data_IF_847561074608
#
_entry.id   IF_847561074608
#
_cell.length_a   1.000
_cell.length_b   1.000
_cell.length_c   1.000
_cell.angle_alpha   90.00
_cell.angle_beta   90.00
_cell.angle_gamma   90.00
#
_symmetry.space_group_name_H-M   'P 1'
#
loop_
_entity.id
_entity.type
_entity.pdbx_description
1 polymer ?
#
# COMPACT_ATOMS: atom_id res chain seq x y z
N UNK A 1 -23.29 -33.18 22.80
CA UNK A 1 -22.50 -33.20 24.13
C UNK A 1 -21.17 -31.96 23.72
N UNK A 2 -21.56 -31.21 24.62
CA UNK A 2 -20.46 -29.47 24.61
C UNK A 2 -19.08 -30.39 25.14
N UNK A 3 -18.25 -29.86 24.56
CA UNK A 3 -16.66 -29.81 25.36
C UNK A 3 -17.00 -28.48 25.15
N UNK A 4 -16.41 -27.80 25.98
CA UNK A 4 -15.70 -26.74 26.05
C UNK A 4 -14.40 -26.59 26.53
N UNK A 5 -13.46 -26.28 25.65
CA UNK A 5 -11.99 -26.57 26.05
C UNK A 5 -11.50 -24.41 26.75
N UNK A 6 -11.71 -24.26 28.02
CA UNK A 6 -10.77 -22.67 28.04
C UNK A 6 -9.25 -23.43 28.79
N UNK A 7 -8.69 -22.32 27.34
CA UNK A 7 -7.44 -22.46 27.92
C UNK A 7 -7.33 -20.87 29.00
N UNK A 8 -6.69 -20.89 30.01
CA UNK A 8 -6.28 -19.93 30.87
C UNK A 8 -4.93 -19.47 30.26
N UNK A 9 -4.74 -18.44 30.30
CA UNK A 9 -3.21 -17.75 30.12
C UNK A 9 -3.06 -17.10 31.04
N UNK A 10 -1.91 -17.83 32.01
CA UNK A 10 -1.26 -16.91 33.36
C UNK A 10 -0.31 -16.00 32.93
N UNK A 11 -0.81 -14.97 33.18
CA UNK A 11 0.29 -13.91 32.94
C UNK A 11 1.57 -13.93 34.30
N UNK A 12 2.82 -13.79 33.91
CA UNK A 12 3.43 -13.87 35.12
C UNK A 12 3.98 -12.94 34.85
N UNK A 13 3.45 -11.83 35.78
CA UNK A 13 4.38 -10.38 36.17
C UNK A 13 5.36 -10.43 37.21
N UNK A 14 6.64 -10.62 36.77
CA UNK A 14 7.86 -10.47 37.47
C UNK A 14 8.09 -9.00 37.34
N UNK A 15 8.21 -8.01 38.53
CA UNK A 15 8.63 -6.60 38.82
C UNK A 15 10.03 -7.24 39.33
N UNK A 16 10.71 -6.64 38.76
CA UNK A 16 12.60 -6.28 39.44
C UNK A 16 13.09 -4.88 39.77
N UNK A 17 12.97 -4.64 40.87
CA UNK A 17 13.38 -3.30 41.14
C UNK A 17 14.86 -3.50 41.72
N UNK A 18 15.37 -1.83 41.32
CA UNK A 18 16.66 -1.32 42.03
C UNK A 18 18.21 -1.57 41.27
N UNK A 19 18.81 0.22 41.02
CA UNK A 19 19.86 0.05 41.32
C UNK A 19 20.50 1.20 40.69
N UNK A 20 20.08 2.13 41.23
CA UNK A 20 21.05 3.44 41.14
C UNK A 20 22.04 3.47 41.52
N UNK A 21 23.23 4.28 40.64
CA UNK A 21 24.47 4.62 40.68
C UNK A 21 24.65 5.80 40.20
N UNK A 22 24.58 7.31 41.24
CA UNK A 22 25.11 8.65 41.06
C UNK A 22 26.74 8.59 40.77
N UNK A 23 26.67 8.85 39.47
CA UNK A 23 27.93 9.28 39.20
C UNK A 23 28.58 10.76 38.96
N UNK A 24 28.61 11.26 39.33
CA UNK A 24 29.48 13.06 39.51
C UNK A 24 29.95 13.20 38.53
N UNK A 25 29.82 13.89 37.29
CA UNK A 25 30.93 14.51 36.56
C UNK A 25 31.13 15.94 36.86
N UNK A 26 32.34 16.55 37.50
CA UNK A 26 32.97 17.44 37.57
C UNK A 26 32.64 18.50 36.47
N UNK A 27 32.24 19.43 36.23
CA UNK A 27 32.86 19.99 35.06
C UNK A 27 34.14 21.45 35.13
N UNK A 28 34.57 21.05 34.12
CA UNK A 28 35.52 22.06 33.80
C UNK A 28 35.19 23.52 32.21
N UNK A 29 34.57 24.60 32.79
CA UNK A 29 34.44 25.41 31.83
C UNK A 29 35.76 26.06 31.44
N UNK A 30 35.98 26.34 30.26
CA UNK A 30 37.49 27.34 29.54
C UNK A 30 36.79 28.70 29.76
N UNK A 31 37.46 29.56 30.28
CA UNK A 31 37.18 30.93 29.93
C UNK A 31 37.45 31.29 28.64
N UNK A 32 37.06 32.52 28.51
CA UNK A 32 36.96 33.41 27.42
C UNK A 32 37.80 34.76 27.68
N UNK A 33 38.65 34.90 26.39
CA UNK A 33 39.67 35.79 26.82
C UNK A 33 39.64 36.60 25.00
N UNK A 34 39.27 37.69 25.21
CA UNK A 34 39.27 38.60 24.22
C UNK A 34 40.39 39.00 24.33
N UNK A 35 41.43 39.32 23.17
CA UNK A 35 41.95 40.43 22.36
C UNK A 35 41.78 40.19 20.68
N UNK A 36 42.30 41.81 20.21
CA UNK A 36 42.19 41.75 18.87
C UNK A 36 43.38 42.31 17.47
N UNK A 37 42.95 42.86 16.84
CA UNK A 37 43.72 41.91 15.68
C UNK A 37 44.97 42.32 15.40
N UNK A 38 45.42 41.01 14.56
CA UNK A 38 46.56 41.15 13.77
C UNK A 38 46.31 40.70 12.42
N UNK A 39 46.83 41.41 11.33
CA UNK A 39 46.54 40.84 9.92
C UNK A 39 47.41 39.84 9.89
N UNK A 40 47.59 38.93 8.86
CA UNK A 40 48.57 38.71 7.70
C UNK A 40 49.16 36.28 7.90
N UNK A 41 48.95 36.38 6.71
CA UNK A 41 49.41 34.96 5.76
C UNK A 41 48.55 33.95 6.13
N UNK A 42 47.44 33.74 5.70
CA UNK A 42 46.83 32.41 4.76
C UNK A 42 48.14 31.29 4.56
N UNK A 43 47.97 30.45 5.00
CA UNK A 43 48.76 28.87 4.41
C UNK A 43 47.75 28.21 4.06
N UNK A 44 48.10 27.96 2.40
CA UNK A 44 47.26 26.88 2.15
C UNK A 44 46.81 25.66 2.18
N UNK A 45 45.82 25.36 2.40
CA UNK A 45 44.95 24.44 2.77
C UNK A 45 45.32 23.55 1.97
N UNK A 46 45.95 22.45 1.91
CA UNK A 46 45.43 21.63 0.62
C UNK A 46 44.46 21.17 0.98
N UNK A 47 43.50 20.81 0.83
CA UNK A 47 42.39 20.14 0.41
C UNK A 47 42.72 18.73 0.14
N UNK A 48 43.18 17.71 1.43
CA UNK A 48 43.25 15.97 0.92
C UNK A 48 41.90 15.76 0.71
N UNK A 49 41.86 15.46 -0.52
CA UNK A 49 40.46 14.24 -0.95
C UNK A 49 40.55 13.41 -0.57
N UNK A 50 40.02 13.07 0.43
CA UNK A 50 39.18 11.25 0.98
C UNK A 50 38.55 10.98 -0.58
N UNK A 51 39.69 10.20 -1.07
CA UNK A 51 39.36 9.43 -2.18
C UNK A 51 39.13 8.27 -1.71
N UNK A 52 37.52 8.01 -1.49
CA UNK A 52 36.84 6.70 -1.31
C UNK A 52 37.18 6.12 -2.46
N UNK A 53 36.68 4.70 -2.57
CA UNK A 53 37.00 3.94 -4.25
C UNK A 53 36.18 4.49 -4.73
N UNK A 54 36.78 5.45 -5.52
CA UNK A 54 35.77 6.00 -7.15
C UNK A 54 35.02 4.17 -7.46
N UNK A 55 34.15 3.69 -7.40
CA UNK A 55 33.56 3.05 -8.38
C UNK A 55 32.90 3.72 -9.69
N UNK A 56 34.39 3.45 -10.57
CA UNK A 56 34.30 3.42 -12.03
C UNK A 56 33.73 1.97 -12.83
N UNK A 57 32.30 1.08 -12.12
CA UNK A 57 31.99 0.60 -12.79
C UNK A 57 30.61 1.41 -13.39
N UNK A 58 30.52 0.95 -14.63
CA UNK A 58 28.96 1.63 -15.57
C UNK A 58 27.90 0.76 -14.19
N UNK A 59 27.22 2.22 -13.94
CA UNK A 59 26.15 1.85 -12.58
C UNK A 59 25.55 0.96 -12.61
N UNK A 60 25.28 0.09 -13.74
CA UNK A 60 24.39 -1.02 -14.24
C UNK A 60 25.26 -2.08 -14.29
N UNK A 61 26.54 -2.53 -14.12
CA UNK A 61 27.55 -3.53 -14.86
C UNK A 61 27.41 -4.26 -13.81
N UNK A 62 28.10 -5.50 -13.89
CA UNK A 62 28.75 -6.73 -13.16
C UNK A 62 30.03 -6.92 -13.43
N UNK A 63 30.71 -7.30 -12.22
CA UNK A 63 30.22 -7.38 -10.98
C UNK A 63 29.69 -6.99 -10.29
N UNK A 64 28.69 -6.91 -9.33
CA UNK A 64 27.49 -5.64 -8.83
C UNK A 64 27.62 -6.23 -7.87
N UNK A 65 28.02 -5.39 -6.29
CA UNK A 65 27.86 -5.46 -4.73
C UNK A 65 27.31 -4.64 -4.38
N UNK A 66 26.12 -4.95 -3.36
CA UNK A 66 25.00 -3.91 -2.82
C UNK A 66 24.88 -4.78 -1.26
N UNK A 67 25.01 -3.81 -0.05
CA UNK A 67 24.51 -3.72 0.83
C UNK A 67 23.02 -4.04 1.32
N UNK A 68 22.61 -5.06 1.54
CA UNK A 68 20.93 -4.89 2.31
C UNK A 68 20.58 -4.76 3.36
N UNK A 69 19.35 -5.11 3.99
CA UNK A 69 18.49 -4.27 5.19
C UNK A 69 19.29 -4.81 6.14
N UNK A 70 19.79 -6.52 6.11
CA UNK A 70 20.31 -6.90 7.27
C UNK A 70 21.74 -6.91 7.53
N UNK A 71 22.45 -5.74 6.73
CA UNK A 71 23.82 -5.38 6.48
C UNK A 71 24.84 -6.13 6.06
N UNK A 72 24.59 -6.88 5.27
CA UNK A 72 24.85 -8.26 4.09
C UNK A 72 25.17 -8.09 3.23
N UNK A 73 26.86 -7.84 2.61
CA UNK A 73 27.27 -7.53 0.85
C UNK A 73 26.85 -8.68 0.30
N UNK A 74 25.65 -8.71 -0.72
CA UNK A 74 25.58 -9.35 -2.25
C UNK A 74 26.50 -9.18 -2.98
N UNK A 75 26.85 -10.00 -3.55
CA UNK A 75 27.96 -10.08 -4.09
C UNK A 75 27.56 -10.73 -5.70
N UNK A 76 27.13 -9.85 -6.79
CA UNK A 76 26.92 -10.76 -8.41
C UNK A 76 27.59 -10.57 -9.07
N UNK A 77 28.57 -11.71 -9.81
CA UNK A 77 29.82 -11.55 -10.93
C UNK A 77 28.62 -11.70 -12.45
N UNK A 78 28.07 -11.97 -11.89
CA UNK A 78 27.09 -11.82 -13.33
C UNK A 78 25.41 -11.32 -13.61
N UNK A 79 24.94 -11.17 -14.45
CA UNK A 79 23.30 -10.57 -14.04
C UNK A 79 22.36 -11.95 -14.28
N UNK A 80 21.59 -11.76 -13.12
CA UNK A 80 20.94 -13.15 -12.60
C UNK A 80 19.85 -13.17 -13.87
N UNK A 81 19.72 -14.52 -14.04
CA UNK A 81 18.99 -15.20 -15.17
C UNK A 81 18.12 -16.01 -14.48
N UNK A 82 17.83 -16.44 -13.40
CA UNK A 82 17.13 -17.09 -12.38
C UNK A 82 16.72 -16.58 -11.55
N UNK A 83 15.31 -15.65 -11.13
CA UNK A 83 15.17 -15.18 -10.46
C UNK A 83 13.55 -15.32 -8.99
N UNK A 84 13.85 -15.21 -8.11
CA UNK A 84 12.64 -16.02 -7.20
C UNK A 84 12.24 -14.44 -6.25
N UNK A 85 11.03 -14.56 -6.25
CA UNK A 85 10.61 -13.23 -5.57
C UNK A 85 9.58 -13.66 -4.35
N UNK A 86 10.03 -13.44 -2.85
CA UNK A 86 8.83 -13.57 -2.06
C UNK A 86 7.40 -13.26 -1.74
N UNK A 87 7.58 -11.89 -2.53
CA UNK A 87 6.28 -11.04 -2.41
C UNK A 87 5.93 -10.34 -3.68
N UNK A 88 4.78 -9.93 -3.88
CA UNK A 88 4.02 -9.52 -5.18
C UNK A 88 4.69 -8.18 -5.48
N UNK A 89 5.12 -7.49 -4.42
CA UNK A 89 5.73 -5.96 -4.90
C UNK A 89 6.82 -5.86 -5.51
N UNK A 90 7.80 -6.73 -4.98
CA UNK A 90 9.34 -7.20 -6.13
C UNK A 90 9.16 -7.87 -7.56
N UNK A 91 8.23 -8.30 -7.64
CA UNK A 91 7.29 -8.85 -8.59
C UNK A 91 6.64 -8.17 -9.71
N UNK A 92 5.62 -7.22 -9.00
CA UNK A 92 5.20 -6.31 -10.06
C UNK A 92 6.35 -5.33 -10.14
N UNK A 93 7.33 -4.67 -9.63
CA UNK A 93 8.59 -4.52 -10.10
C UNK A 93 9.21 -4.92 -11.25
N UNK A 94 9.68 -6.42 -10.93
CA UNK A 94 10.27 -6.73 -12.23
C UNK A 94 9.18 -6.99 -13.45
N UNK A 95 8.23 -6.90 -13.36
CA UNK A 95 6.94 -6.61 -14.64
C UNK A 95 7.46 -5.45 -15.21
N UNK A 96 7.66 -4.49 -14.26
CA UNK A 96 7.60 -2.92 -14.58
C UNK A 96 9.06 -2.45 -15.65
N UNK A 97 10.17 -3.40 -15.05
CA UNK A 97 11.19 -3.54 -15.88
C UNK A 97 11.21 -4.18 -16.68
N UNK A 98 10.55 -5.05 -17.31
CA UNK A 98 10.70 -5.98 -18.84
C UNK A 98 11.21 -7.05 -18.10
N UNK A 99 11.14 -7.40 -16.51
CA UNK A 99 12.13 -8.81 -16.51
C UNK A 99 11.16 -10.27 -15.78
N UNK A 100 10.10 -9.69 -16.59
CA UNK A 100 9.51 -11.24 -16.23
C UNK A 100 9.51 -12.38 -17.26
N UNK A 101 10.45 -12.90 -17.94
CA UNK A 101 11.31 -13.50 -18.76
C UNK A 101 11.80 -14.27 -17.92
N UNK A 102 12.74 -13.36 -16.68
CA UNK A 102 13.82 -14.11 -15.97
C UNK A 102 13.20 -14.56 -14.66
N UNK A 103 11.98 -14.39 -14.09
CA UNK A 103 11.14 -15.18 -12.90
C UNK A 103 11.19 -16.33 -13.17
N UNK A 104 11.51 -16.93 -12.39
CA UNK A 104 11.12 -18.56 -12.18
C UNK A 104 10.42 -18.73 -10.69
N UNK A 105 10.21 -18.02 -9.55
CA UNK A 105 9.44 -18.30 -8.84
C UNK A 105 8.84 -17.28 -8.50
N UNK A 106 7.28 -17.28 -7.24
CA UNK A 106 6.53 -15.82 -7.36
C UNK A 106 5.73 -16.38 -5.86
N UNK A 107 5.47 -15.16 -5.35
CA UNK A 107 4.29 -15.70 -4.35
C UNK A 107 3.17 -15.66 -4.84
N UNK A 108 2.25 -16.70 -4.65
CA UNK A 108 0.41 -16.63 -4.65
C UNK A 108 -0.51 -14.97 -5.27
N UNK A 109 0.13 -14.39 -4.24
CA UNK A 109 -0.51 -12.83 -4.19
C UNK A 109 0.05 -11.92 -5.44
N UNK A 110 1.43 -12.68 -6.28
CA UNK A 110 1.74 -11.63 -7.59
C UNK A 110 0.68 -12.57 -8.70
N UNK A 111 0.01 -13.64 -8.76
CA UNK A 111 -0.56 -14.11 -9.90
C UNK A 111 -1.57 -12.80 -10.02
N UNK A 112 -2.47 -12.10 -9.97
CA UNK A 112 -2.43 -10.95 -10.66
C UNK A 112 -1.77 -10.40 -12.09
N UNK A 113 -0.56 -10.19 -11.89
CA UNK A 113 0.73 -10.22 -13.10
C UNK A 113 0.52 -11.20 -14.05
N UNK A 114 0.58 -10.55 -15.35
CA UNK A 114 0.31 -11.33 -16.53
C UNK A 114 1.15 -12.20 -16.59
N UNK A 115 1.11 -13.59 -17.12
CA UNK A 115 1.81 -14.74 -17.16
C UNK A 115 2.37 -15.19 -15.32
N UNK A 116 2.33 -14.61 -14.29
CA UNK A 116 2.86 -15.27 -13.34
C UNK A 116 2.15 -16.28 -12.71
N UNK A 117 0.93 -16.65 -12.71
CA UNK A 117 0.38 -17.83 -12.42
C UNK A 117 0.75 -19.70 -13.26
N UNK A 118 1.98 -18.74 -14.14
CA UNK A 118 3.12 -19.48 -14.81
C UNK A 118 4.36 -19.72 -14.60
N UNK A 119 4.36 -19.49 -13.17
CA UNK A 119 5.91 -19.38 -12.52
C UNK A 119 5.81 -20.56 -10.89
N UNK A 120 6.51 -21.11 -10.48
CA UNK A 120 6.42 -22.23 -9.32
C UNK A 120 6.08 -20.64 -8.47
N UNK A 121 5.29 -21.42 -7.85
CA UNK A 121 4.40 -20.85 -6.49
C UNK A 121 5.19 -21.15 -4.93
N UNK A 122 5.95 -20.23 -4.65
CA UNK A 122 7.05 -20.45 -3.23
C UNK A 122 6.04 -19.91 -1.97
N UNK A 123 4.87 -19.71 -2.49
CA UNK A 123 4.13 -19.16 -1.24
C UNK A 123 3.89 -20.86 0.04
N UNK A 124 4.51 -19.96 1.46
CA UNK A 124 3.69 -21.09 2.57
C UNK A 124 2.51 -20.70 2.88
N UNK A 125 1.97 -21.49 3.59
CA UNK A 125 0.89 -21.22 4.63
C UNK A 125 0.98 -19.79 4.98
N UNK A 126 2.20 -19.24 5.80
CA UNK A 126 2.66 -17.94 6.03
C UNK A 126 3.80 -17.91 6.10
N UNK A 127 4.67 -16.66 4.70
CA UNK A 127 5.38 -16.76 4.26
C UNK A 127 6.00 -17.01 3.14
N UNK A 128 7.54 -17.56 2.78
CA UNK A 128 7.67 -18.34 1.79
C UNK A 128 7.73 -19.76 2.32
N UNK A 129 8.06 -20.93 1.61
CA UNK A 129 8.74 -22.36 1.46
C UNK A 129 9.74 -22.22 1.19
N UNK A 130 10.89 -22.65 2.10
CA UNK A 130 12.29 -22.62 1.93
C UNK A 130 12.88 -23.90 0.69
N UNK A 131 11.69 -24.68 0.73
CA UNK A 131 12.39 -26.09 -0.22
C UNK A 131 11.61 -25.60 -1.54
N UNK A 132 10.17 -25.23 -2.01
CA UNK A 132 9.67 -24.48 -2.87
C UNK A 132 10.89 -23.58 -3.24
N UNK A 133 11.27 -22.63 -3.01
CA UNK A 133 12.42 -21.45 -3.30
C UNK A 133 13.41 -22.36 -3.83
N UNK A 134 13.95 -23.38 -3.07
CA UNK A 134 15.22 -24.03 -3.30
C UNK A 134 15.03 -24.77 -4.91
N UNK A 135 13.70 -25.06 -4.62
CA UNK A 135 13.21 -26.11 -6.21
C UNK A 135 13.25 -25.21 -7.20
N UNK A 136 13.19 -23.81 -7.28
CA UNK A 136 13.22 -23.05 -8.26
C UNK A 136 14.73 -23.17 -8.70
N UNK A 137 15.52 -23.18 -8.00
CA UNK A 137 17.06 -23.28 -8.72
C UNK A 137 17.34 -21.47 -8.69
N UNK A 138 17.23 -20.74 -7.62
CA UNK A 138 17.39 -18.89 -8.52
C UNK A 138 18.94 -18.65 -8.10
N UNK A 139 19.57 -17.93 -9.02
CA UNK A 139 20.61 -17.23 -9.63
C UNK A 139 20.83 -15.59 -7.99
N UNK A 140 19.29 -15.03 -7.92
CA UNK A 140 19.08 -14.31 -7.05
C UNK A 140 17.64 -14.08 -6.37
N UNK A 141 17.51 -14.32 -5.33
CA UNK A 141 15.86 -14.30 -4.23
C UNK A 141 15.72 -12.67 -3.96
N UNK A 142 14.80 -11.85 -4.28
CA UNK A 142 14.49 -10.89 -3.73
C UNK A 142 12.92 -10.68 -2.76
N UNK A 143 13.87 -10.72 -1.19
CA UNK A 143 12.96 -10.59 -0.17
C UNK A 143 12.77 -9.38 0.41
N UNK A 144 11.85 -8.76 0.29
CA UNK A 144 10.63 -7.97 1.22
C UNK A 144 10.87 -7.77 2.46
N UNK A 145 10.70 -6.53 3.00
CA UNK A 145 10.61 -6.24 4.60
C UNK A 145 9.94 -7.64 5.61
N UNK A 146 8.79 -7.64 4.75
CA UNK A 146 8.05 -8.80 5.43
C UNK A 146 8.30 -10.09 5.10
N UNK A 147 8.87 -10.70 4.62
CA UNK A 147 10.33 -11.83 4.64
C UNK A 147 11.41 -12.10 5.46
N UNK A 148 11.48 -11.48 5.84
CA UNK A 148 12.54 -11.02 7.00
C UNK A 148 13.21 -12.58 7.90
N UNK A 149 12.02 -13.12 8.28
CA UNK A 149 12.05 -14.55 9.08
C UNK A 149 12.56 -15.53 8.16
N UNK A 150 12.63 -15.67 6.62
CA UNK A 150 12.69 -16.44 5.60
C UNK A 150 14.49 -15.86 5.18
N UNK A 151 14.75 -14.94 5.28
CA UNK A 151 15.89 -14.59 5.13
C UNK A 151 16.83 -15.35 5.43
N UNK A 152 17.47 -15.72 6.41
CA UNK A 152 18.07 -16.48 7.45
C UNK A 152 18.27 -18.51 7.04
N UNK A 153 17.04 -18.77 6.91
CA UNK A 153 16.75 -20.32 6.38
C UNK A 153 16.95 -20.45 4.77
N UNK A 154 17.16 -19.24 4.09
CA UNK A 154 17.40 -19.22 2.82
C UNK A 154 18.73 -19.14 2.32
N UNK A 155 19.70 -18.44 2.63
CA UNK A 155 20.69 -18.25 2.95
C UNK A 155 21.50 -19.39 3.40
N UNK A 156 21.18 -19.86 4.44
CA UNK A 156 21.46 -21.46 5.57
C UNK A 156 22.12 -22.52 4.06
N UNK A 157 20.56 -22.33 2.69
CA UNK A 157 20.36 -23.18 1.93
C UNK A 157 21.64 -22.67 0.38
N UNK A 158 22.42 -21.92 0.84
CA UNK A 158 23.24 -21.41 -0.09
C UNK A 158 22.82 -20.60 -1.20
N UNK A 159 21.61 -20.12 -1.11
CA UNK A 159 20.85 -19.38 -1.99
C UNK A 159 21.65 -17.97 -1.44
N UNK A 160 21.53 -16.78 -2.74
CA UNK A 160 22.05 -15.72 -2.84
C UNK A 160 20.62 -14.86 -2.64
N UNK A 161 20.23 -14.02 -1.40
CA UNK A 161 19.30 -13.53 -0.86
C UNK A 161 19.55 -12.27 -0.23
N UNK A 162 18.98 -10.71 -1.56
CA UNK A 162 18.92 -9.71 -1.51
C UNK A 162 17.40 -9.07 -0.65
N UNK A 163 17.50 -8.77 1.00
CA UNK A 163 16.40 -8.31 1.82
C UNK A 163 16.20 -6.90 1.42
N UNK A 164 15.06 -6.03 1.61
CA UNK A 164 14.95 -5.19 1.17
C UNK A 164 14.53 -4.22 2.51
N UNK A 165 14.72 -2.79 3.04
CA UNK A 165 13.85 -2.41 4.31
C UNK A 165 12.67 -2.09 3.83
N UNK A 166 11.30 -1.62 4.60
CA UNK A 166 10.03 -1.49 4.51
C UNK A 166 10.76 -0.19 3.63
N UNK A 167 9.81 -0.01 2.51
CA UNK A 167 9.62 1.04 1.86
C UNK A 167 7.41 1.62 2.50
N UNK A 168 8.10 2.96 2.99
CA UNK A 168 6.59 3.67 3.59
C UNK A 168 6.68 5.14 2.96
N UNK A 169 7.49 5.41 2.33
CA UNK A 169 7.65 6.75 1.40
C UNK A 169 7.62 6.04 -0.56
N UNK A 170 7.16 7.39 -0.99
CA UNK A 170 7.37 7.51 -2.55
C UNK A 170 8.74 7.42 -2.56
N UNK A 171 9.34 7.67 -1.95
CA UNK A 171 11.27 8.18 -2.35
C UNK A 171 11.56 6.43 -2.20
N UNK A 172 11.22 5.83 -1.16
CA UNK A 172 11.60 4.27 -0.71
C UNK A 172 11.21 3.91 -1.79
N UNK A 173 10.33 3.95 -2.47
CA UNK A 173 9.77 2.80 -3.78
C UNK A 173 10.62 3.00 -4.47
N UNK A 174 11.07 4.16 -5.45
CA UNK A 174 11.49 4.69 -6.00
C UNK A 174 13.17 4.26 -5.82
N UNK A 175 13.68 4.34 -4.86
CA UNK A 175 15.37 3.92 -4.10
C UNK A 175 15.03 2.16 -4.30
N UNK A 176 14.18 1.20 -3.90
CA UNK A 176 14.07 -0.03 -4.39
C UNK A 176 13.87 -0.52 -5.62
N UNK A 177 13.15 0.78 -6.53
CA UNK A 177 13.31 -0.14 -7.87
C UNK A 177 14.66 0.49 -8.71
N UNK A 178 14.44 1.46 -8.07
CA UNK A 178 17.02 1.49 -8.68
C UNK A 178 17.68 0.53 -8.54
N UNK A 179 17.34 0.06 -7.24
CA UNK A 179 18.11 -1.14 -6.54
C UNK A 179 17.93 -2.09 -6.99
N UNK A 180 16.54 -2.43 -7.58
CA UNK A 180 15.98 -3.82 -8.26
C UNK A 180 16.86 -4.15 -9.81
N UNK A 181 16.53 -2.37 -10.42
CA UNK A 181 17.38 -2.20 -11.88
C UNK A 181 18.69 -2.75 -11.72
N UNK A 182 19.65 -2.34 -10.54
CA UNK A 182 20.79 -2.64 -10.70
C UNK A 182 21.26 -3.99 -10.32
N UNK A 183 20.81 -4.77 -9.15
CA UNK A 183 20.60 -6.33 -9.56
C UNK A 183 20.40 -7.10 -10.80
N UNK A 184 19.35 -6.39 -11.39
CA UNK A 184 19.08 -7.42 -12.68
C UNK A 184 19.55 -6.97 -13.53
N UNK A 185 20.20 -5.34 -13.70
CA UNK A 185 21.15 -5.11 -14.75
C UNK A 185 20.12 -4.70 -15.56
N UNK A 186 19.11 -3.41 -15.16
CA UNK A 186 18.05 -3.12 -15.69
C UNK A 186 18.02 -1.63 -15.74
N UNK A 187 18.69 -0.72 -15.72
CA UNK A 187 18.96 0.56 -14.65
C UNK A 187 18.34 1.44 -15.56
N UNK A 188 18.39 1.85 -16.92
CA UNK A 188 17.55 2.73 -17.97
C UNK A 188 15.89 2.25 -17.37
N UNK A 189 15.69 1.16 -17.66
CA UNK A 189 14.40 0.24 -17.21
C UNK A 189 13.61 1.24 -15.70
N UNK A 190 14.56 1.03 -14.85
CA UNK A 190 14.24 1.59 -13.40
C UNK A 190 13.72 3.13 -13.29
N UNK A 191 15.22 4.04 -13.97
CA UNK A 191 14.87 5.18 -14.40
C UNK A 191 13.53 5.66 -14.99
N UNK A 192 13.37 5.14 -16.23
CA UNK A 192 11.94 5.51 -16.84
C UNK A 192 10.96 5.16 -15.79
N UNK A 193 10.89 3.84 -15.23
CA UNK A 193 9.49 3.40 -14.76
C UNK A 193 9.60 4.51 -13.26
N UNK A 194 10.56 4.93 -12.61
CA UNK A 194 10.55 6.11 -11.53
C UNK A 194 10.13 7.21 -12.04
N UNK A 195 10.81 7.60 -13.13
CA UNK A 195 9.80 9.17 -13.69
C UNK A 195 8.01 9.04 -14.29
N UNK A 196 7.94 7.83 -14.64
CA UNK A 196 6.49 7.79 -14.44
C UNK A 196 5.69 7.36 -13.36
N UNK A 197 6.43 6.90 -12.37
CA UNK A 197 5.64 7.33 -10.83
C UNK A 197 5.58 8.54 -10.58
N UNK A 198 6.75 9.30 -10.69
CA UNK A 198 6.55 10.91 -10.24
C UNK A 198 6.15 11.60 -11.54
N UNK A 199 6.01 11.89 -12.18
CA UNK A 199 4.79 12.33 -13.08
C UNK A 199 3.33 12.06 -12.32
N UNK A 200 2.96 10.45 -12.25
CA UNK A 200 1.77 10.34 -11.78
C UNK A 200 1.63 10.78 -10.39
N UNK A 201 2.17 10.93 -9.87
CA UNK A 201 2.54 11.94 -8.03
C UNK A 201 1.95 12.97 -8.40
N UNK A 202 2.74 13.85 -9.40
CA UNK A 202 2.62 15.18 -9.96
C UNK A 202 1.13 15.07 -10.19
N UNK A 203 1.02 14.60 -11.36
CA UNK A 203 -0.53 14.63 -11.73
C UNK A 203 -1.61 14.64 -10.62
N UNK A 204 -1.48 13.63 -10.10
CA UNK A 204 -2.28 13.67 -8.83
C UNK A 204 -2.48 14.46 -7.63
N UNK A 205 -1.43 14.96 -7.23
CA UNK A 205 -1.18 16.37 -6.10
C UNK A 205 -1.99 17.66 -6.77
N UNK A 206 -1.79 17.70 -8.10
CA UNK A 206 -2.40 18.88 -9.18
C UNK A 206 -3.50 19.17 -9.22
N UNK A 207 -4.38 17.70 -9.06
CA UNK A 207 -5.60 17.34 -9.68
C UNK A 207 -6.59 17.58 -7.95
N UNK A 208 -5.99 17.81 -7.60
CA UNK A 208 -6.44 17.65 -5.68
C UNK A 208 -6.19 18.98 -5.32
N UNK A 209 -5.09 20.11 -5.93
CA UNK A 209 -4.74 21.01 -5.20
C UNK A 209 -5.27 22.12 -4.81
N UNK A 210 -6.36 22.43 -5.68
CA UNK A 210 -7.78 23.02 -5.44
C UNK A 210 -8.82 22.65 -4.55
N UNK A 211 -8.98 21.15 -3.80
CA UNK A 211 -10.05 20.20 -3.57
C UNK A 211 -9.86 20.38 -2.52
N UNK A 212 -10.91 20.40 -1.38
CA UNK A 212 -10.30 20.12 0.34
C UNK A 212 -10.24 18.72 0.94
N UNK A 213 -9.58 18.28 1.26
CA UNK A 213 -8.83 17.27 2.05
C UNK A 213 -10.25 16.98 2.69
N UNK A 214 -10.74 15.44 2.37
CA UNK A 214 -11.50 14.08 3.21
C UNK A 214 -10.83 13.72 4.08
N UNK A 215 -11.12 14.02 5.54
CA UNK A 215 -10.77 13.23 6.48
C UNK A 215 -10.77 11.61 6.16
N UNK A 216 -10.09 10.64 5.98
CA UNK A 216 -9.91 9.31 5.19
C UNK A 216 -9.39 8.33 6.16
N UNK A 217 -9.95 7.66 6.46
CA UNK A 217 -9.09 6.21 6.82
C UNK A 217 -9.12 4.80 6.32
N UNK A 218 -8.31 4.61 6.43
CA UNK A 218 -8.16 2.53 5.82
C UNK A 218 -8.05 1.45 6.81
N UNK A 219 -9.32 0.93 7.21
CA UNK A 219 -8.98 0.16 8.38
C UNK A 219 -8.23 -1.32 7.41
N UNK A 220 -8.03 -2.16 8.28
CA UNK A 220 -7.33 -3.58 7.89
C UNK A 220 -7.92 -4.65 8.52
N UNK A 221 -9.10 -4.18 8.67
CA UNK A 221 -9.94 -5.38 9.95
C UNK A 221 -9.65 -5.53 11.50
N UNK A 222 -10.16 -6.05 12.39
CA UNK A 222 -10.37 -6.18 13.67
C UNK A 222 -9.86 -4.96 14.41
N UNK A 223 -10.25 -3.63 14.12
CA UNK A 223 -9.84 -2.50 14.61
C UNK A 223 -8.04 -1.99 13.90
N UNK A 224 -7.76 -2.69 13.61
CA UNK A 224 -5.77 -2.26 12.36
C UNK A 224 -6.61 -1.38 11.62
N UNK A 225 -5.60 0.10 11.35
CA UNK A 225 -5.67 1.36 10.22
C UNK A 225 -4.55 1.21 9.86
N UNK A 226 -4.27 2.18 8.84
CA UNK A 226 -2.93 2.00 7.86
C UNK A 226 -2.74 3.58 8.62
N UNK A 227 -1.95 3.75 9.52
CA UNK A 227 -1.05 5.36 9.78
C UNK A 227 0.06 5.21 9.82
N UNK A 228 0.29 6.79 9.75
CA UNK A 228 1.71 7.50 9.92
C UNK A 228 2.62 6.34 9.18
N UNK A 229 3.62 6.61 8.75
CA UNK A 229 4.79 5.74 7.79
C UNK A 229 4.67 4.29 8.18
N UNK A 230 3.27 4.41 6.63
CA UNK A 230 3.48 3.47 5.99
C UNK A 230 2.73 3.97 4.47
N UNK A 231 3.40 2.76 3.79
CA UNK A 231 3.02 3.28 2.42
C UNK A 231 1.95 3.65 1.77
N UNK A 232 0.71 3.26 2.31
CA UNK A 232 -0.47 3.54 2.36
C UNK A 232 -1.37 5.16 2.64
N UNK A 233 -0.90 5.44 3.66
CA UNK A 233 -0.30 7.13 4.00
C UNK A 233 -0.14 7.74 3.37
N UNK A 234 1.05 7.35 2.69
CA UNK A 234 1.77 8.51 1.19
C UNK A 234 0.91 7.85 0.53
N UNK A 235 0.47 7.39 -0.48
CA UNK A 235 -0.73 6.75 -0.99
C UNK A 235 -2.06 8.23 -1.09
N UNK A 236 -2.34 8.31 0.34
CA UNK A 236 -3.39 9.17 1.16
C UNK A 236 -3.37 10.64 0.73
N UNK A 237 -2.27 10.50 1.06
CA UNK A 237 -1.28 12.33 1.17
C UNK A 237 -1.06 12.56 -0.79
N UNK A 238 -0.89 11.95 -1.11
CA UNK A 238 -1.07 12.35 -2.69
C UNK A 238 -1.78 12.00 -3.15
N UNK A 239 -2.78 11.71 -2.70
CA UNK A 239 -4.26 11.55 -3.57
C UNK A 239 -5.41 12.25 -3.33
N UNK A 240 -4.76 13.35 -2.20
CA UNK A 240 -5.72 14.64 -1.56
C UNK A 240 -6.61 14.19 -0.64
N UNK A 241 -6.23 12.83 0.01
CA UNK A 241 -7.00 12.92 1.62
C UNK A 241 -6.39 13.01 2.99
N UNK A 242 -6.46 13.32 3.98
CA UNK A 242 -5.83 13.58 5.40
C UNK A 242 -6.36 12.71 5.86
N UNK A 243 -5.24 11.38 6.50
CA UNK A 243 -5.22 10.32 7.78
C UNK A 243 -5.51 10.59 8.88
N UNK A 244 -6.57 10.72 9.12
CA UNK A 244 -7.18 10.47 10.42
C UNK A 244 -6.51 9.67 11.34
N UNK A 245 -5.60 8.93 10.70
CA UNK A 245 -4.75 7.91 12.02
C UNK A 245 -3.04 8.65 12.10
N UNK A 246 -2.72 9.56 11.31
CA UNK A 246 -1.64 9.86 11.28
C UNK A 246 -0.81 10.58 12.54
N UNK A 247 -1.63 10.39 13.92
CA UNK A 247 -1.02 11.19 14.78
C UNK A 247 -0.21 9.67 15.39
N UNK A 248 -0.66 8.37 14.65
CA UNK A 248 -0.25 7.13 15.08
C UNK A 248 0.91 6.33 13.95
N UNK A 249 1.68 5.50 14.46
CA UNK A 249 2.64 4.76 13.60
C UNK A 249 2.20 3.22 13.13
N UNK A 250 2.75 3.04 11.94
CA UNK A 250 2.14 1.77 11.02
C UNK A 250 1.11 1.58 10.99
N UNK A 251 1.08 0.49 11.83
CA UNK A 251 -0.99 -0.22 11.69
C UNK A 251 -1.34 -0.41 13.19
N UNK A 252 -1.33 0.97 13.96
CA UNK A 252 -1.85 0.57 15.11
C UNK A 252 -3.13 -0.11 15.31
N UNK A 253 -3.76 -0.33 16.04
CA UNK A 253 -4.90 -1.00 16.46
C UNK A 253 -6.01 0.35 17.35
N UNK A 254 -7.10 0.48 17.22
CA UNK A 254 -8.10 1.68 17.07
C UNK A 254 -8.87 1.25 17.64
N UNK A 255 -9.63 1.70 19.11
CA UNK A 255 -10.59 1.67 19.39
C UNK A 255 -11.80 2.06 18.96
N UNK A 256 -13.39 1.57 18.80
CA UNK A 256 -14.27 2.08 18.43
C UNK A 256 -14.35 3.42 19.10
N UNK A 257 -14.19 4.22 20.33
CA UNK A 257 -14.43 5.33 20.60
C UNK A 257 -13.79 5.87 19.30
N UNK A 258 -11.91 5.76 19.52
CA UNK A 258 -11.10 6.34 19.06
C UNK A 258 -11.47 6.74 17.55
N UNK A 259 -12.01 6.29 16.90
CA UNK A 259 -12.83 5.60 15.34
C UNK A 259 -13.92 6.74 15.06
N UNK A 260 -14.53 6.77 15.69
CA UNK A 260 -15.72 7.72 16.45
C UNK A 260 -15.47 9.14 16.79
N UNK A 261 -14.05 9.63 17.78
CA UNK A 261 -13.87 10.74 18.08
C UNK A 261 -12.96 11.25 16.88
N UNK A 262 -12.10 10.77 15.92
CA UNK A 262 -12.09 11.28 14.26
C UNK A 262 -12.96 11.23 13.13
N UNK A 263 -13.82 10.82 13.56
CA UNK A 263 -15.49 11.12 12.17
C UNK A 263 -14.85 11.06 10.86
N UNK A 264 -14.20 10.12 10.19
CA UNK A 264 -13.45 10.17 9.09
C UNK A 264 -14.80 10.66 8.19
N UNK A 265 -14.59 10.89 7.32
CA UNK A 265 -15.65 11.62 6.11
C UNK A 265 -15.16 10.39 5.15
N UNK A 266 -14.25 10.25 4.52
CA UNK A 266 -13.75 9.13 3.54
C UNK A 266 -13.18 7.57 3.88
N UNK A 267 -13.58 6.24 3.52
CA UNK A 267 -13.39 4.90 3.91
C UNK A 267 -12.92 4.66 2.73
N UNK A 268 -11.50 4.48 2.94
CA UNK A 268 -10.62 3.46 1.83
C UNK A 268 -11.17 2.08 1.68
N UNK A 269 -11.49 1.47 0.86
CA UNK A 269 -12.10 0.11 0.95
C UNK A 269 -11.43 -0.85 -0.03
N UNK A 270 -11.10 -2.08 -0.07
CA UNK A 270 -10.70 -3.24 -1.33
C UNK A 270 -12.10 -4.06 -1.08
N UNK A 271 -13.25 -4.05 -0.96
CA UNK A 271 -14.09 -4.63 -1.07
C UNK A 271 -14.94 -4.36 -1.78
N UNK A 272 -15.43 -4.07 -2.95
CA UNK A 272 -16.61 -3.40 -3.79
C UNK A 272 -17.97 -3.26 -3.05
N UNK A 273 -18.54 -4.21 -2.03
CA UNK A 273 -19.60 -3.97 -1.55
C UNK A 273 -19.14 -2.45 -0.45
N UNK A 274 -18.09 -2.80 0.05
CA UNK A 274 -18.15 -2.15 1.09
C UNK A 274 -18.91 -2.24 2.71
N UNK A 275 -19.00 -3.58 3.03
CA UNK A 275 -19.49 -3.92 3.75
C UNK A 275 -19.04 -3.48 5.54
N UNK A 276 -17.88 -3.41 5.46
CA UNK A 276 -17.50 -2.19 6.72
C UNK A 276 -18.41 -1.21 7.22
N UNK A 277 -18.95 -0.28 6.25
CA UNK A 277 -19.67 0.88 6.70
C UNK A 277 -20.79 0.41 6.65
N UNK A 278 -21.61 -0.74 7.29
CA UNK A 278 -23.04 -1.24 7.71
C UNK A 278 -22.29 -1.41 8.89
N UNK A 279 -21.34 -1.67 9.42
CA UNK A 279 -20.62 -1.96 10.89
C UNK A 279 -20.38 -0.98 11.85
N UNK A 280 -20.63 -0.89 12.89
CA UNK A 280 -19.71 -0.48 14.44
C UNK A 280 -18.66 -0.64 14.06
N UNK A 281 -17.70 0.44 14.43
CA UNK A 281 -17.73 2.03 14.92
C UNK A 281 -17.98 2.47 13.42
N UNK A 282 -17.99 2.21 12.31
CA UNK A 282 -17.68 2.79 10.53
C UNK A 282 -19.23 3.26 10.48
N UNK A 283 -20.20 2.67 10.60
CA UNK A 283 -21.50 2.87 10.27
C UNK A 283 -22.65 4.38 10.78
N UNK A 284 -21.78 4.88 12.42
CA UNK A 284 -21.95 5.84 12.82
C UNK A 284 -20.88 7.73 12.48
N UNK A 285 -19.95 6.99 11.54
CA UNK A 285 -19.38 7.64 11.23
C UNK A 285 -19.87 8.69 10.14
N UNK A 286 -19.07 10.08 9.87
CA UNK A 286 -19.95 10.76 8.54
C UNK A 286 -19.32 10.05 7.14
N UNK A 287 -18.55 9.04 7.14
CA UNK A 287 -18.43 8.44 5.85
C UNK A 287 -19.70 7.33 5.60
N UNK A 288 -20.04 6.75 7.06
CA UNK A 288 -20.67 5.75 7.06
C UNK A 288 -22.13 6.11 6.70
N UNK A 289 -22.43 7.20 7.20
CA UNK A 289 -23.78 8.09 7.44
C UNK A 289 -24.13 8.73 5.91
N UNK A 290 -23.22 9.27 5.13
CA UNK A 290 -23.32 9.59 4.04
C UNK A 290 -23.07 8.72 2.81
N UNK A 291 -22.47 7.07 3.07
CA UNK A 291 -21.86 6.47 2.11
C UNK A 291 -20.64 6.67 1.33
N UNK A 292 -20.01 7.50 1.87
CA UNK A 292 -18.86 7.77 1.42
C UNK A 292 -17.32 6.85 1.39
N UNK A 293 -17.26 6.04 0.58
CA UNK A 293 -15.94 5.35 0.18
C UNK A 293 -15.58 5.74 -0.98
N UNK A 294 -14.43 4.84 -1.07
CA UNK A 294 -13.68 4.54 -2.65
C UNK A 294 -12.89 3.48 -2.02
N UNK A 295 -13.42 2.87 -3.36
CA UNK A 295 -13.13 1.64 -3.49
C UNK A 295 -11.53 1.03 -4.43
N UNK A 296 -10.30 0.60 -3.60
CA UNK A 296 -9.38 0.51 -3.69
C UNK A 296 -8.53 -0.94 -4.09
N UNK A 297 -7.65 -0.86 -5.70
CA UNK A 297 -7.56 -2.15 -6.07
C UNK A 297 -6.47 -2.57 -5.11
N UNK A 298 -7.28 -4.14 -4.38
CA UNK A 298 -5.79 -4.89 -3.43
C UNK A 298 -4.60 -5.28 -3.78
N UNK A 299 -4.16 -5.32 -4.62
CA UNK A 299 -3.39 -5.51 -5.78
C UNK A 299 -1.87 -4.20 -5.78
N UNK A 300 -3.07 -3.34 -5.76
CA UNK A 300 -2.07 -2.47 -6.02
C UNK A 300 -1.73 -1.23 -4.18
N UNK A 301 -3.12 -1.35 -3.68
CA UNK A 301 -2.97 -0.67 -2.67
C UNK A 301 -2.17 -1.16 -1.34
N UNK A 302 -1.73 -2.28 -1.21
CA UNK A 302 -1.10 -3.45 -0.32
C UNK A 302 0.24 -3.33 -0.65
N UNK A 303 0.67 -2.88 -1.88
CA UNK A 303 2.24 -3.42 -2.74
C UNK A 303 3.15 -2.21 -2.60
N UNK A 304 4.17 -1.61 -2.11
CA UNK A 304 4.82 -0.89 -2.30
C UNK A 304 6.07 -0.99 -3.71
N UNK A 305 5.12 -0.57 -5.18
CA UNK A 305 5.99 -0.59 -5.77
C UNK A 305 5.50 0.38 -6.88
N UNK A 306 5.87 0.61 -8.25
CA UNK A 306 5.77 2.19 -8.66
C UNK A 306 4.56 1.90 -9.40
N UNK A 307 4.00 0.53 -10.35
CA UNK A 307 2.59 0.43 -10.83
C UNK A 307 1.38 1.02 -9.58
N UNK A 308 1.76 0.32 -8.30
CA UNK A 308 0.72 0.44 -7.12
C UNK A 308 0.75 2.22 -6.86
N UNK A 309 1.92 2.95 -6.97
CA UNK A 309 1.93 4.12 -7.04
C UNK A 309 0.94 4.76 -7.49
N UNK A 310 1.29 4.94 -8.71
CA UNK A 310 0.70 5.50 -10.15
C UNK A 310 -1.10 4.94 -10.01
N UNK A 311 -1.51 3.64 -9.92
CA UNK A 311 -2.85 3.48 -9.93
C UNK A 311 -3.49 3.80 -8.42
N UNK A 312 -3.08 3.91 -7.78
CA UNK A 312 -3.59 4.21 -6.09
C UNK A 312 -3.94 5.41 -6.20
N UNK A 313 -3.14 6.34 -6.52
CA UNK A 313 -2.83 7.55 -6.30
C UNK A 313 -4.12 8.30 -7.37
N UNK A 314 -4.13 7.88 -9.35
CA UNK A 314 -5.23 8.21 -9.65
C UNK A 314 -6.39 7.75 -9.45
N UNK A 315 -6.96 6.62 -8.86
CA UNK A 315 -7.77 6.20 -8.05
C UNK A 315 -8.35 6.94 -7.17
N UNK A 316 -7.62 7.63 -6.17
CA UNK A 316 -7.81 8.05 -5.08
C UNK A 316 -8.17 9.76 -5.12
N UNK A 317 -7.39 9.89 -6.15
CA UNK A 317 -7.54 11.80 -6.46
C UNK A 317 -8.36 11.94 -7.48
N UNK A 318 -9.02 10.94 -8.29
CA UNK A 318 -10.21 11.36 -8.93
C UNK A 318 -11.75 11.12 -7.86
N UNK A 319 -11.30 9.98 -7.36
CA UNK A 319 -12.49 10.08 -5.96
C UNK A 319 -12.80 11.05 -4.93
N UNK A 320 -11.75 11.33 -4.67
CA UNK A 320 -11.81 12.99 -3.95
C UNK A 320 -12.63 14.15 -4.27
N UNK A 321 -11.65 14.63 -5.76
CA UNK A 321 -12.50 15.40 -6.90
C UNK A 321 -14.26 15.09 -7.16
N UNK A 322 -14.62 13.94 -7.44
CA UNK A 322 -16.37 13.43 -7.26
C UNK A 322 -16.56 13.66 -6.43
N UNK A 323 -16.24 13.59 -5.32
CA UNK A 323 -16.85 13.56 -4.08
C UNK A 323 -17.07 15.12 -3.51
N UNK A 324 -16.22 16.26 -4.10
CA UNK A 324 -16.01 17.42 -3.88
C UNK A 324 -17.11 17.85 -4.62
N UNK A 325 -17.32 17.70 -6.10
CA UNK A 325 -18.48 18.31 -7.23
C UNK A 325 -19.58 17.44 -6.76
N UNK A 326 -19.87 16.31 -5.92
CA UNK A 326 -21.18 15.85 -5.70
C UNK A 326 -21.94 16.69 -4.32
N UNK A 327 -20.74 16.91 -3.50
CA UNK A 327 -21.15 17.92 -2.57
C UNK A 327 -21.19 20.00 -2.84
N UNK A 328 -20.91 20.29 -4.01
CA UNK A 328 -20.91 21.25 -4.56
C UNK A 328 -22.58 21.58 -5.11
N UNK A 329 -22.82 20.81 -6.15
CA UNK A 329 -23.65 20.97 -7.02
C UNK A 329 -25.38 20.79 -5.70
N UNK A 330 -25.08 20.43 -4.80
CA UNK A 330 -26.14 20.01 -3.20
C UNK A 330 -26.31 21.12 -2.66
N UNK A 331 -25.63 22.63 -2.50
CA UNK A 331 -25.56 23.50 -2.22
C UNK A 331 -26.12 24.57 -2.79
N UNK A 332 -26.23 25.12 -3.52
CA UNK A 332 -26.58 25.71 -4.84
C UNK A 332 -28.29 25.82 -5.17
N UNK A 333 -28.94 24.77 -4.47
CA UNK A 333 -30.03 24.68 -4.71
C UNK A 333 -31.07 25.06 -3.62
N UNK A 334 -30.48 25.56 -2.43
CA UNK A 334 -31.01 26.16 -1.32
C UNK A 334 -31.67 27.67 -1.45
N UNK A 335 -31.23 28.62 -2.18
CA UNK A 335 -30.99 29.77 -2.37
C UNK A 335 -32.11 30.52 -3.23
N UNK A 336 -33.63 30.40 -3.47
CA UNK A 336 -33.86 30.68 -4.13
C UNK A 336 -35.74 30.64 -4.73
N UNK A 337 -36.14 31.28 -3.01
CA UNK A 337 -37.90 31.03 -2.81
C UNK A 337 -38.26 31.75 -1.72
N UNK A 338 -38.04 33.17 -2.37
CA UNK A 338 -38.74 34.32 -1.63
C UNK A 338 -39.83 34.89 -3.01
N UNK A 339 -40.57 34.38 -3.07
CA UNK A 339 -41.68 34.99 -4.24
C UNK A 339 -43.43 35.65 -3.86
N UNK A 340 -42.70 36.88 -3.68
CA UNK A 340 -43.87 37.90 -3.47
C UNK A 340 -45.02 37.46 -4.75
N UNK A 341 -46.36 37.34 -4.14
CA UNK A 341 -47.63 36.88 -5.14
C UNK A 341 -47.98 38.42 -5.20
N UNK A 342 -48.17 38.58 -6.93
CA UNK A 342 -49.14 39.61 -7.04
C UNK A 342 -50.24 39.13 -8.31
N UNK A 343 -51.62 38.94 -8.11
CA UNK A 343 -52.31 38.63 -8.87
C UNK A 343 -52.40 39.64 -10.40
N UNK A 344 -53.33 39.14 -11.35
CA UNK A 344 -54.11 39.78 -12.28
C UNK A 344 -54.16 38.64 -13.05
N UNK A 345 -55.58 38.30 -13.71
CA UNK A 345 -56.27 37.92 -14.30
C UNK A 345 -56.35 38.18 -15.79
N UNK A 346 -56.39 37.21 -16.78
CA UNK A 346 -57.61 37.59 -17.92
C UNK A 346 -57.10 36.38 -18.76
N UNK A 347 -58.42 35.42 -19.00
CA UNK A 347 -58.85 35.06 -20.34
C UNK A 347 -58.49 35.03 -21.43
N UNK A 348 -58.08 33.87 -21.95
CA UNK A 348 -58.74 33.81 -23.65
C UNK A 348 -58.87 32.31 -23.60
N UNK A 349 -59.34 31.33 -24.66
CA UNK A 349 -59.64 30.36 -25.67
C UNK A 349 -59.19 30.25 -26.32
N UNK A 350 -58.96 28.68 -26.96
CA UNK A 350 -59.62 28.00 -28.45
C UNK A 350 -58.61 27.75 -28.61
N UNK A 351 -58.78 26.53 -28.58
CA UNK A 351 -59.42 25.40 -29.67
C UNK A 351 -58.37 24.39 -30.76
N UNK A 352 -58.12 23.38 -30.56
CA UNK A 352 -58.39 22.51 -31.39
C UNK A 352 -56.99 22.16 -32.07
N UNK A 353 -56.81 20.64 -32.73
CA UNK A 353 -56.53 19.86 -33.54
C UNK A 353 -55.89 18.53 -32.96
N UNK A 354 -56.06 17.33 -33.07
CA UNK A 354 -56.57 16.19 -33.39
C UNK A 354 -55.54 15.31 -34.72
N UNK A 355 -55.59 14.59 -34.09
CA UNK A 355 -55.48 13.16 -35.46
C UNK A 355 -53.66 13.31 -35.29
N UNK A 356 -53.53 11.64 -35.70
CA UNK A 356 -53.81 10.21 -35.60
C UNK A 356 -52.51 9.35 -35.72
N UNK A 357 -52.52 8.54 -34.43
CA UNK A 357 -52.69 7.19 -35.04
C UNK A 357 -51.49 6.41 -35.89
N UNK A 358 -51.40 5.43 -35.76
CA UNK A 358 -50.51 4.53 -36.51
C UNK A 358 -49.67 3.53 -35.69
N UNK A 359 -50.60 2.50 -35.45
CA UNK A 359 -50.24 1.45 -34.98
C UNK A 359 -49.30 0.43 -36.08
N UNK A 360 -48.65 -1.14 -35.44
CA UNK A 360 -48.47 -2.12 -36.26
C UNK A 360 -48.16 -3.24 -35.24
N UNK A 361 -49.04 -4.07 -35.24
CA UNK A 361 -48.74 -5.58 -34.26
C UNK A 361 -47.97 -5.86 -35.60
N UNK A 362 -47.30 -7.09 -34.90
CA UNK A 362 -47.23 -8.70 -35.15
C UNK A 362 -46.55 -9.31 -34.05
N UNK A 363 -46.80 -10.26 -33.71
CA UNK A 363 -47.22 -11.63 -33.56
C UNK A 363 -46.13 -12.55 -34.11
N UNK A 364 -46.02 -13.70 -33.31
CA UNK A 364 -46.43 -15.25 -33.42
C UNK A 364 -45.12 -15.36 -33.54
N UNK A 365 -44.29 -16.70 -33.17
CA UNK A 365 -44.52 -17.97 -32.65
C UNK A 365 -43.23 -18.89 -31.80
N UNK A 366 -43.83 -19.20 -30.78
CA UNK A 366 -43.97 -20.76 -30.46
C UNK A 366 -43.04 -21.55 -30.75
N UNK A 367 -43.03 -22.63 -30.10
CA UNK A 367 -42.25 -24.17 -29.51
C UNK A 367 -41.82 -24.37 -28.95
N UNK A 368 -41.47 -24.93 -27.35
CA UNK A 368 -42.22 -26.17 -27.07
C UNK A 368 -40.42 -27.15 -27.11
N UNK A 369 -40.33 -27.31 -25.79
CA UNK A 369 -39.97 -28.69 -25.07
C UNK A 369 -38.59 -29.45 -25.35
N UNK A 370 -37.84 -29.35 -23.98
CA UNK A 370 -37.62 -30.77 -23.73
C UNK A 370 -37.52 -30.85 -22.10
N UNK A 371 -38.28 -31.50 -21.23
CA UNK A 371 -37.60 -32.26 -20.29
C UNK A 371 -36.26 -33.08 -20.24
N UNK A 372 -35.52 -32.42 -19.30
CA UNK A 372 -34.61 -34.23 -19.11
C UNK A 372 -34.28 -33.91 -17.23
N UNK A 373 -35.08 -34.56 -16.48
CA UNK A 373 -34.30 -35.04 -15.36
C UNK A 373 -33.14 -35.28 -15.16
N UNK A 374 -32.32 -35.36 -14.83
CA UNK A 374 -31.26 -36.28 -13.71
C UNK A 374 -31.03 -35.24 -12.65
N UNK A 375 -30.94 -36.22 -11.62
CA UNK A 375 -30.82 -36.42 -10.12
C UNK A 375 -29.53 -36.30 -9.84
N UNK A 376 -28.70 -35.53 -8.79
CA UNK A 376 -28.04 -36.06 -7.68
C UNK A 376 -26.56 -35.14 -7.92
N UNK A 377 -26.31 -34.55 -6.53
CA UNK A 377 -24.94 -34.17 -6.10
C UNK A 377 -24.74 -32.98 -5.41
N UNK A 378 -25.30 -33.11 -3.95
CA UNK A 378 -24.26 -32.16 -3.30
C UNK A 378 -23.11 -31.69 -3.15
N UNK A 379 -22.42 -30.61 -3.69
CA UNK A 379 -21.19 -30.33 -3.85
C UNK A 379 -21.21 -28.37 -3.13
N UNK A 380 -20.76 -28.80 -1.88
CA UNK A 380 -20.58 -27.59 -0.82
C UNK A 380 -19.31 -26.80 -1.31
N UNK A 381 -19.39 -26.12 -2.47
CA UNK A 381 -17.94 -25.24 -2.51
C UNK A 381 -17.82 -23.49 -2.01
N UNK A 382 -17.71 -24.00 -0.91
CA UNK A 382 -17.73 -22.20 -0.05
C UNK A 382 -16.39 -21.87 -0.49
N UNK A 383 -16.56 -21.03 -0.95
CA UNK A 383 -15.96 -19.67 -1.70
C UNK A 383 -15.40 -18.47 -0.56
N UNK A 384 -14.23 -19.72 -0.06
CA UNK A 384 -13.45 -18.71 1.45
C UNK A 384 -12.94 -17.48 0.21
N UNK A 385 -13.27 -16.48 0.58
CA UNK A 385 -12.60 -15.06 -0.01
C UNK A 385 -11.64 -14.90 0.74
N UNK A 386 -10.52 -15.03 -0.80
CA UNK A 386 -9.03 -14.65 -0.05
C UNK A 386 -8.29 -13.61 0.49
N UNK A 387 -9.54 -12.64 1.17
CA UNK A 387 -8.73 -11.51 1.44
C UNK A 387 -8.44 -11.26 3.42
N UNK A 388 -8.10 -12.55 3.68
CA UNK A 388 -8.19 -13.02 5.77
C UNK A 388 -6.21 -13.12 5.44
N UNK A 389 -5.89 -13.75 4.17
CA UNK A 389 -4.47 -14.26 4.71
C UNK A 389 -3.46 -13.46 4.57
N UNK A 390 -3.74 -11.93 3.89
CA UNK A 390 -2.70 -10.65 3.63
C UNK A 390 -2.55 -10.01 5.59
N UNK A 391 -3.51 -9.82 5.72
CA UNK A 391 -3.67 -9.53 7.36
C UNK A 391 -3.57 -9.73 8.54
N UNK A 392 -3.59 -11.32 8.04
CA UNK A 392 -2.99 -12.54 9.77
C UNK A 392 -1.40 -12.10 9.36
N UNK A 393 -1.04 -11.94 8.25
CA UNK A 393 0.42 -12.36 7.72
C UNK A 393 1.30 -11.28 8.17
N UNK A 394 0.22 -9.68 8.03
CA UNK A 394 1.29 -8.51 8.48
C UNK A 394 1.04 -8.15 10.27
N UNK A 395 0.13 -9.19 10.71
CA UNK A 395 -0.05 -9.11 12.01
C UNK A 395 0.96 -9.84 12.67
N UNK A 396 0.86 -10.91 12.48
CA UNK A 396 2.14 -11.93 12.89
C UNK A 396 3.59 -11.11 12.70
N UNK A 397 3.68 -10.75 11.73
CA UNK A 397 4.79 -9.29 11.55
C UNK A 397 5.45 -8.43 12.36
N UNK A 398 4.48 -7.57 12.77
CA UNK A 398 4.31 -6.67 14.14
C UNK A 398 4.64 -7.31 15.15
N UNK A 399 4.10 -8.55 15.54
CA UNK A 399 4.14 -8.95 16.57
C UNK A 399 5.59 -9.31 17.14
N UNK A 400 6.37 -10.18 16.03
CA UNK A 400 8.07 -10.13 16.34
C UNK A 400 8.58 -9.21 15.89
N UNK A 401 8.37 -7.99 15.54
CA UNK A 401 9.20 -6.98 15.32
C UNK A 401 9.30 -6.06 16.96
N UNK A 402 8.26 -6.17 17.14
CA UNK A 402 8.34 -5.34 18.82
C UNK A 402 9.38 -6.37 20.00
N UNK A 403 9.25 -7.53 19.41
CA UNK A 403 10.51 -8.83 20.56
C UNK A 403 11.90 -8.14 20.32
N UNK A 404 12.24 -8.06 18.82
CA UNK A 404 13.56 -8.21 18.66
C UNK A 404 14.17 -6.55 19.10
N UNK A 405 13.45 -5.61 19.55
CA UNK A 405 13.75 -4.25 19.89
C UNK A 405 13.59 -4.12 21.59
N UNK A 406 13.84 -5.42 22.08
CA UNK A 406 14.41 -5.44 23.85
C UNK A 406 15.17 -5.86 24.58
N UNK A 407 16.15 -5.72 23.46
CA UNK A 407 17.73 -6.91 23.79
C UNK A 407 18.69 -5.84 23.60
#
# INVERSE_FOLDING_TARGET
MRDSFAIAMAVLVTTALLGGVAGTVTGAQPTIATDGPAAGAQPAVGTAGATGPAQTGDACGFPFNATDATGETIRLEERPERITTLNPSAAQTLWELGQQDRVVGVSQFAFYLDGAEERANVSAEFGASVERVVDTEPDLVLAPNSSAADVGPLREQGLTVYHFPAATSIDDIAEKTETIGRLVGACEAASETNEEMYDAVDAAENRTADVDRPAALYPLGGGYVAANNTFIDAIMNVGGADNVAAEYEAYPQLSDEVILETDPELILVTDPEAAILEQEPYASTTAGAEGNYVVMNVNYLNQPAPRSVIRSTETLSNAVVEIQDASGDSSDDTEGGDSSADGSSDDNSSESGDSSDGGNDSSTDGMDGNETETDGGAGDTGAESPGFGVVAAALALLATGLLARRD
#
